data_IF_804956040603
#
_entry.id   IF_804956040603
#
_cell.length_a   1.000
_cell.length_b   1.000
_cell.length_c   1.000
_cell.angle_alpha   90.00
_cell.angle_beta   90.00
_cell.angle_gamma   90.00
#
_symmetry.space_group_name_H-M   'P 1'
#
loop_
_entity.id
_entity.type
_entity.pdbx_description
1 polymer ?
#
# COMPACT_ATOMS: atom_id res chain seq x y z
N UNK A 1 -14.03 -13.50 3.12
CA UNK A 1 -12.76 -12.79 3.45
C UNK A 1 -13.06 -11.13 3.72
N UNK A 2 -12.84 -10.43 4.72
CA UNK A 2 -12.85 -9.09 4.49
C UNK A 2 -12.13 -8.58 3.52
N UNK A 3 -12.46 -7.38 3.15
CA UNK A 3 -12.52 -6.67 1.52
C UNK A 3 -11.29 -5.60 2.46
N UNK A 4 -10.32 -5.50 1.33
CA UNK A 4 -9.01 -3.90 1.34
C UNK A 4 -10.38 -2.70 2.21
N UNK A 5 -11.45 -2.41 1.83
CA UNK A 5 -12.17 -1.33 2.20
C UNK A 5 -12.47 -1.37 3.34
N UNK A 6 -12.87 -2.33 3.76
CA UNK A 6 -13.70 -2.56 4.77
C UNK A 6 -12.94 -3.09 5.95
N UNK A 7 -11.15 -3.67 6.14
CA UNK A 7 -9.78 -3.61 6.79
C UNK A 7 -9.72 -1.54 6.74
N UNK A 8 -9.49 -1.28 5.29
CA UNK A 8 -9.14 0.03 5.71
C UNK A 8 -10.01 1.04 6.73
N UNK A 9 -11.08 0.68 6.61
CA UNK A 9 -12.23 1.70 7.02
C UNK A 9 -12.27 1.69 8.98
N UNK A 10 -11.21 0.33 9.42
CA UNK A 10 -11.83 0.23 10.55
C UNK A 10 -10.35 0.64 11.42
N UNK A 11 -9.04 1.14 10.28
CA UNK A 11 -7.80 2.25 10.76
C UNK A 11 -8.13 3.77 11.09
N UNK A 12 -9.44 4.37 11.27
CA UNK A 12 -9.55 6.14 11.51
C UNK A 12 -9.26 6.11 13.15
N UNK A 13 -9.48 4.99 13.83
CA UNK A 13 -9.36 5.19 14.94
C UNK A 13 -8.45 4.04 16.52
N UNK A 14 -8.10 2.98 15.18
CA UNK A 14 -7.23 2.38 15.75
C UNK A 14 -6.02 2.15 16.74
N UNK A 15 -5.64 1.53 17.73
CA UNK A 15 -4.24 1.85 18.09
C UNK A 15 -3.24 1.24 17.50
N UNK A 16 -2.44 0.96 17.67
CA UNK A 16 -1.19 0.40 17.29
C UNK A 16 -1.02 -1.35 17.01
N UNK A 17 -1.81 -1.93 17.50
CA UNK A 17 -1.77 -3.20 17.92
C UNK A 17 -3.00 -3.70 16.71
N UNK A 18 -3.78 -2.95 16.34
CA UNK A 18 -5.19 -2.89 15.92
C UNK A 18 -4.60 -2.57 14.32
N UNK A 19 -3.69 -1.78 14.11
CA UNK A 19 -3.06 -1.66 12.78
C UNK A 19 -2.34 -2.40 12.32
N UNK A 20 -1.36 -2.92 12.97
CA UNK A 20 -0.62 -4.35 12.87
C UNK A 20 -1.15 -5.31 12.85
N UNK A 21 -2.28 -5.59 13.60
CA UNK A 21 -3.37 -6.77 12.65
C UNK A 21 -3.71 -6.57 11.40
N UNK A 22 -4.07 -5.58 11.31
CA UNK A 22 -5.28 -4.98 9.78
C UNK A 22 -3.63 -4.99 8.78
N UNK A 23 -2.88 -4.25 8.74
CA UNK A 23 -1.85 -4.39 7.96
C UNK A 23 -1.09 -5.96 7.91
N UNK A 24 -1.55 -6.84 8.59
CA UNK A 24 -0.70 -7.90 8.55
C UNK A 24 -2.09 -8.94 7.59
N UNK A 25 -3.55 -8.74 7.83
CA UNK A 25 -4.43 -8.86 7.26
C UNK A 25 -4.09 -9.14 5.64
N UNK A 26 -3.82 -7.57 5.31
CA UNK A 26 -3.50 -7.20 4.14
C UNK A 26 -2.58 -8.08 3.47
N UNK A 27 -1.76 -8.02 3.81
CA UNK A 27 -0.19 -8.92 3.35
C UNK A 27 -0.66 -9.95 3.12
N UNK A 28 -1.23 -11.13 4.24
CA UNK A 28 -1.93 -12.27 3.85
C UNK A 28 -2.72 -12.93 2.43
N UNK A 29 -3.62 -11.31 2.15
CA UNK A 29 -4.14 -11.62 1.08
C UNK A 29 -3.24 -11.29 -0.04
N UNK A 30 -2.00 -11.37 0.07
CA UNK A 30 -0.71 -11.00 -1.64
C UNK A 30 -1.42 -10.29 -2.13
N UNK A 31 -1.22 -11.03 -3.49
CA UNK A 31 -1.04 -10.53 -4.71
C UNK A 31 -2.60 -9.90 -5.21
N UNK A 32 -3.61 -10.57 -4.34
CA UNK A 32 -4.97 -10.52 -5.61
C UNK A 32 -4.93 -8.77 -4.83
N UNK A 33 -4.75 -8.47 -3.70
CA UNK A 33 -5.47 -7.14 -3.46
C UNK A 33 -4.55 -6.27 -4.10
N UNK A 34 -3.53 -6.45 -5.32
CA UNK A 34 -2.18 -5.25 -5.51
C UNK A 34 -2.74 -3.84 -6.11
N UNK A 35 -4.16 -4.53 -7.05
CA UNK A 35 -4.68 -3.42 -8.13
C UNK A 35 -5.64 -2.25 -7.09
N UNK A 36 -6.11 -3.08 -6.15
CA UNK A 36 -6.67 -2.22 -5.07
C UNK A 36 -6.09 -1.10 -4.44
N UNK A 37 -4.88 -1.81 -3.75
CA UNK A 37 -4.47 -1.19 -2.98
C UNK A 37 -3.99 -0.16 -3.70
N UNK A 38 -3.09 -0.19 -4.88
CA UNK A 38 -2.71 1.33 -5.49
C UNK A 38 -3.50 2.03 -5.73
N UNK A 39 -5.18 1.50 -6.52
CA UNK A 39 -5.94 2.85 -6.24
C UNK A 39 -6.49 3.43 -4.70
N UNK A 40 -6.45 2.60 -4.40
CA UNK A 40 -6.61 3.10 -2.18
C UNK A 40 -5.47 4.24 -2.28
N UNK A 41 -3.96 3.96 -2.71
CA UNK A 41 -3.14 4.78 -2.58
C UNK A 41 -3.16 6.19 -2.66
N UNK A 42 -3.52 6.37 -4.08
CA UNK A 42 -3.51 7.43 -4.75
C UNK A 42 -4.91 8.00 -3.94
N UNK A 43 -6.27 7.56 -3.46
CA UNK A 43 -7.29 8.42 -2.95
C UNK A 43 -7.24 8.71 -1.18
N UNK A 44 -6.44 7.62 -0.44
CA UNK A 44 -6.54 7.84 0.76
C UNK A 44 -5.63 8.78 1.30
N UNK A 45 -6.08 9.15 2.66
CA UNK A 45 -5.25 10.06 3.35
C UNK A 45 -4.48 9.84 4.84
N UNK A 46 -3.40 10.00 5.26
CA UNK A 46 -3.31 10.11 6.78
C UNK A 46 -2.87 8.55 6.95
N UNK A 47 -3.24 8.07 8.04
CA UNK A 47 -3.28 6.08 8.24
C UNK A 47 -3.26 5.34 7.49
N UNK A 48 -4.76 5.42 6.82
CA UNK A 48 -4.53 4.26 5.65
C UNK A 48 -3.80 4.52 4.42
N UNK A 49 -3.23 5.76 4.19
CA UNK A 49 -2.34 5.53 3.20
C UNK A 49 -0.85 5.05 3.83
N UNK A 50 -1.05 5.56 4.80
CA UNK A 50 0.53 4.72 5.34
C UNK A 50 0.80 3.14 5.54
N UNK A 51 -0.77 2.99 5.87
CA UNK A 51 -0.92 1.40 6.11
C UNK A 51 -0.97 0.89 4.82
N UNK A 52 -1.41 1.55 3.54
CA UNK A 52 -1.19 0.76 2.61
C UNK A 52 0.04 0.69 1.74
N UNK A 53 1.00 2.17 2.10
CA UNK A 53 2.27 2.19 1.60
C UNK A 53 3.38 1.08 2.14
N UNK A 54 3.35 0.73 3.05
CA UNK A 54 3.71 -0.42 4.07
C UNK A 54 3.36 -1.88 3.41
N UNK A 55 2.08 -1.96 3.45
CA UNK A 55 1.50 -3.17 2.98
C UNK A 55 2.02 -3.36 1.21
N UNK A 56 2.29 -2.28 0.51
CA UNK A 56 2.76 -2.97 -0.83
C UNK A 56 4.35 -3.23 -0.72
N UNK A 57 5.14 -2.17 0.39
CA UNK A 57 6.24 -2.65 0.74
C UNK A 57 6.74 -4.07 1.04
N UNK A 58 5.69 -4.41 2.00
CA UNK A 58 5.83 -5.38 2.59
C UNK A 58 5.16 -7.09 1.35
N UNK A 59 4.52 -6.82 0.37
CA UNK A 59 3.85 -7.77 -0.58
C UNK A 59 5.15 -7.39 -1.54
N UNK A 60 6.22 -6.68 -2.02
CA UNK A 60 7.53 -6.76 -2.61
C UNK A 60 7.38 -6.52 -3.77
N UNK A 61 8.52 -6.51 -4.78
CA UNK A 61 8.34 -6.75 -6.37
C UNK A 61 6.77 -7.43 -6.97
N UNK A 62 6.06 -8.16 -6.68
CA UNK A 62 4.64 -7.78 -7.02
C UNK A 62 3.96 -6.75 -7.39
N UNK A 63 4.05 -5.72 -6.54
CA UNK A 63 3.64 -4.00 -6.17
C UNK A 63 4.46 -3.63 -7.43
N UNK A 64 5.29 -3.74 -7.79
CA UNK A 64 5.81 -2.63 -8.70
C UNK A 64 5.11 -2.47 -9.94
N UNK A 65 4.97 -3.46 -10.78
CA UNK A 65 4.30 -3.67 -11.66
C UNK A 65 2.90 -2.21 -11.99
N UNK A 66 2.34 -2.61 -10.49
CA UNK A 66 1.18 -1.92 -10.37
C UNK A 66 1.72 -0.42 -10.06
N UNK A 67 2.62 -0.32 -9.17
CA UNK A 67 2.83 1.07 -8.77
C UNK A 67 3.26 1.65 -10.51
N UNK A 68 4.23 1.25 -11.24
CA UNK A 68 4.35 1.83 -12.52
C UNK A 68 3.83 2.00 -13.69
N UNK A 69 2.63 1.39 -13.51
CA UNK A 69 1.68 1.60 -14.27
C UNK A 69 0.83 2.87 -13.56
N UNK A 70 0.15 2.81 -11.96
CA UNK A 70 -0.25 3.93 -11.78
C UNK A 70 0.91 5.08 -11.87
N UNK A 71 1.83 4.99 -11.97
CA UNK A 71 2.44 6.41 -12.27
C UNK A 71 2.73 6.90 -13.63
N UNK A 72 2.26 6.07 -14.36
CA UNK A 72 2.40 6.66 -15.97
C UNK A 72 1.32 7.08 -16.03
N UNK A 73 -0.05 6.90 -15.34
CA UNK A 73 -1.36 7.46 -15.40
C UNK A 73 -1.76 8.41 -14.96
N UNK A 74 -0.64 8.18 -13.53
CA UNK A 74 -1.29 9.90 -12.82
C UNK A 74 0.43 9.97 -12.41
N UNK A 75 0.41 11.27 -12.79
CA UNK A 75 1.56 12.42 -13.34
C UNK A 75 1.70 12.57 -11.54
N UNK A 76 0.81 13.11 -10.53
CA UNK A 76 0.63 13.61 -9.31
C UNK A 76 1.01 12.45 -8.38
N UNK A 77 1.06 11.28 -9.10
CA UNK A 77 1.23 9.96 -8.18
C UNK A 77 2.72 9.70 -8.25
N UNK A 78 3.13 9.63 -9.16
CA UNK A 78 4.67 9.67 -10.26
C UNK A 78 5.66 9.54 -8.85
N UNK A 79 6.00 10.57 -8.15
CA UNK A 79 6.76 10.90 -7.00
C UNK A 79 6.63 9.51 -6.01
N UNK A 80 5.49 9.04 -5.74
CA UNK A 80 4.80 7.98 -4.85
C UNK A 80 5.33 7.13 -5.13
N UNK A 81 4.90 6.68 -6.16
CA UNK A 81 5.31 5.13 -6.87
C UNK A 81 6.60 5.25 -6.93
N UNK A 82 7.30 6.08 -7.65
CA UNK A 82 8.95 5.69 -7.48
C UNK A 82 9.37 5.64 -6.13
N UNK A 83 8.96 6.72 -4.85
CA UNK A 83 9.70 6.33 -3.98
C UNK A 83 9.67 4.70 -3.64
N UNK A 84 8.15 4.15 -3.54
CA UNK A 84 8.03 2.94 -2.98
C UNK A 84 8.43 1.72 -3.78
N UNK A 85 9.01 2.03 -5.45
CA UNK A 85 9.59 1.33 -5.96
C UNK A 85 11.29 0.90 -5.22
N UNK A 86 11.55 2.27 -4.97
CA UNK A 86 12.72 2.78 -4.51
C UNK A 86 13.21 1.46 -3.12
N UNK A 87 12.07 1.52 -2.01
CA UNK A 87 11.97 0.98 -0.68
C UNK A 87 12.03 -0.63 -0.87
N UNK A 88 10.90 -0.80 -1.82
CA UNK A 88 10.77 -2.48 -2.47
C UNK A 88 12.25 -2.94 -3.19
N UNK A 89 13.16 -2.04 -3.68
CA UNK A 89 14.56 -2.66 -4.39
C UNK A 89 15.29 -2.38 -3.56
N UNK A 90 14.71 -2.10 -2.14
CA UNK A 90 15.76 -1.71 -1.35
C UNK A 90 17.05 -0.59 -1.73
N UNK A 91 16.76 -0.02 -2.54
CA UNK A 91 17.54 1.22 -2.96
C UNK A 91 17.75 2.44 -2.56
N UNK A 92 17.05 2.66 -0.89
CA UNK A 92 17.13 3.36 -0.02
C UNK A 92 18.38 3.12 0.81
N UNK A 93 19.77 3.42 0.60
CA UNK A 93 20.84 3.51 1.45
C UNK A 93 20.35 4.33 2.90
N UNK A 94 20.41 3.51 3.76
CA UNK A 94 20.68 4.17 4.98
C UNK A 94 21.59 4.92 5.45
#
# INVERSE_FOLDING_TARGET
METVNEILTKLENADNTTKNELENKLVEHGTEVLPQLVDQLQVVRGIKRGVVAMTLIRIGDASIKYLEKAAQENKDFEWVAEYLIREIKGEIAA
#
